data_IF_339894258010
#
_entry.id   IF_339894258010
#
_cell.length_a   1.000
_cell.length_b   1.000
_cell.length_c   1.000
_cell.angle_alpha   90.00
_cell.angle_beta   90.00
_cell.angle_gamma   90.00
#
_symmetry.space_group_name_H-M   'P 1'
#
loop_
_entity.id
_entity.type
_entity.pdbx_description
1 polymer ?
#
# COMPACT_ATOMS: atom_id res chain seq x y z
N UNK A 1 13.82 -3.72 -12.46
CA UNK A 1 14.36 -2.69 -11.00
C UNK A 1 13.85 -3.14 -9.79
N UNK A 2 14.34 -3.24 -9.01
CA UNK A 2 13.36 -3.35 -7.89
C UNK A 2 13.82 -2.31 -7.34
N UNK A 3 12.40 -1.76 -6.06
CA UNK A 3 12.84 -0.82 -5.41
C UNK A 3 12.21 -1.25 -3.95
N UNK A 4 13.19 -1.22 -2.78
CA UNK A 4 13.12 -1.35 -1.31
C UNK A 4 12.93 -0.63 -0.60
N UNK A 5 11.80 -0.35 0.36
CA UNK A 5 11.62 0.74 1.18
C UNK A 5 10.80 0.13 2.27
N UNK A 6 12.11 1.16 3.23
CA UNK A 6 11.38 0.70 4.65
C UNK A 6 11.42 1.74 5.81
N UNK A 7 10.58 1.99 6.33
CA UNK A 7 9.84 3.21 6.99
C UNK A 7 10.10 2.18 8.48
N UNK A 8 10.37 2.88 9.44
CA UNK A 8 10.08 2.28 10.95
C UNK A 8 10.14 3.72 11.39
N UNK A 9 9.22 3.38 13.00
CA UNK A 9 8.92 4.65 13.76
C UNK A 9 9.22 5.70 13.49
N UNK A 10 7.83 6.63 13.63
CA UNK A 10 7.74 8.30 13.13
C UNK A 10 8.70 8.61 12.01
N UNK A 11 9.12 7.78 10.78
CA UNK A 11 9.66 8.39 9.90
C UNK A 11 8.47 8.48 8.73
N UNK A 12 9.30 9.42 7.37
CA UNK A 12 8.49 9.87 6.83
C UNK A 12 8.88 9.81 5.38
N UNK A 13 8.55 9.33 4.30
CA UNK A 13 9.10 8.44 2.92
C UNK A 13 8.82 9.57 1.67
N UNK A 14 8.87 10.25 1.09
CA UNK A 14 8.35 10.69 -0.23
C UNK A 14 9.04 10.40 -1.59
N UNK A 15 8.57 9.50 -2.53
CA UNK A 15 8.66 9.24 -4.19
C UNK A 15 8.10 9.42 -4.54
N UNK A 16 8.99 10.15 -6.00
CA UNK A 16 8.18 10.63 -6.70
C UNK A 16 9.26 9.97 -7.93
N UNK A 17 8.19 10.06 -9.31
CA UNK A 17 8.92 9.36 -11.25
C UNK A 17 9.43 7.98 -10.90
N UNK A 18 9.09 7.12 -9.63
CA UNK A 18 9.16 5.54 -8.97
C UNK A 18 9.16 4.53 -10.83
N UNK A 19 9.92 4.17 -11.20
CA UNK A 19 9.64 2.96 -12.22
C UNK A 19 10.01 1.84 -12.06
N UNK A 20 9.53 1.11 -11.24
CA UNK A 20 10.27 -0.44 -10.63
C UNK A 20 9.51 -1.86 -11.34
N UNK A 21 10.16 -2.38 -11.67
CA UNK A 21 9.75 -3.53 -11.98
C UNK A 21 9.01 -4.34 -10.64
N UNK A 22 9.66 -4.40 -9.60
CA UNK A 22 9.29 -4.83 -7.90
C UNK A 22 9.89 -3.67 -7.34
N UNK A 23 8.40 -3.21 -6.36
CA UNK A 23 8.14 -2.28 -5.48
C UNK A 23 7.91 -2.87 -4.40
N UNK A 24 8.73 -2.91 -3.27
CA UNK A 24 8.61 -3.51 -2.05
C UNK A 24 8.53 -2.19 -0.52
N UNK A 25 7.35 -1.86 -0.27
CA UNK A 25 7.34 -0.69 0.76
C UNK A 25 6.79 -1.54 2.19
N UNK A 26 7.43 -0.69 2.93
CA UNK A 26 7.28 -1.09 4.55
C UNK A 26 7.21 -0.14 5.37
N UNK A 27 6.29 -0.07 6.23
CA UNK A 27 5.90 0.79 7.36
C UNK A 27 5.48 0.43 8.51
N UNK A 28 5.60 0.74 9.67
CA UNK A 28 5.67 0.00 10.76
C UNK A 28 5.83 1.54 11.85
N UNK A 29 4.55 1.81 12.56
CA UNK A 29 4.62 2.64 14.18
C UNK A 29 4.60 4.11 13.55
N UNK A 30 3.93 4.58 12.65
CA UNK A 30 3.47 6.36 13.38
C UNK A 30 4.04 6.57 11.69
N UNK A 31 4.44 5.72 10.80
CA UNK A 31 5.58 6.19 9.20
C UNK A 31 4.03 6.71 8.69
N UNK A 32 4.43 7.72 7.52
CA UNK A 32 4.17 7.59 6.19
C UNK A 32 5.09 7.65 5.16
N UNK A 33 4.27 6.87 3.97
CA UNK A 33 5.19 6.67 2.60
C UNK A 33 4.35 7.25 1.42
N UNK A 34 4.65 7.94 1.00
CA UNK A 34 4.29 8.70 -0.19
C UNK A 34 5.04 8.09 -1.55
N UNK A 35 4.44 7.82 -2.58
CA UNK A 35 4.24 7.09 -3.83
C UNK A 35 4.04 7.64 -5.13
N UNK A 36 4.75 7.76 -5.92
CA UNK A 36 4.13 8.47 -7.23
C UNK A 36 5.01 7.89 -8.28
N UNK A 37 4.53 7.33 -9.56
CA UNK A 37 4.98 6.83 -10.59
C UNK A 37 4.40 5.84 -11.11
N UNK A 38 5.04 4.34 -11.42
CA UNK A 38 5.04 3.31 -12.03
C UNK A 38 5.71 2.08 -11.49
N UNK A 39 4.61 1.11 -10.96
CA UNK A 39 5.43 -0.32 -10.75
C UNK A 39 4.41 -1.47 -11.23
N UNK A 40 5.28 -2.34 -11.85
CA UNK A 40 4.38 -3.68 -12.28
C UNK A 40 3.83 -4.70 -10.90
N UNK A 41 4.90 -4.56 -10.05
CA UNK A 41 4.64 -5.45 -8.99
C UNK A 41 4.59 -4.61 -7.15
N UNK A 42 3.87 -4.46 -6.55
CA UNK A 42 4.32 -3.55 -5.40
C UNK A 42 3.52 -4.21 -4.33
N UNK A 43 4.22 -4.28 -3.30
CA UNK A 43 4.42 -5.11 -1.64
C UNK A 43 3.81 -4.09 -0.96
N UNK A 44 2.73 -3.56 -0.55
CA UNK A 44 2.44 -2.96 0.36
C UNK A 44 2.04 -3.55 1.66
N UNK A 45 2.75 -2.61 2.84
CA UNK A 45 2.72 -3.48 4.22
C UNK A 45 2.81 -2.59 5.59
N UNK A 46 1.84 -1.97 5.79
CA UNK A 46 1.49 -0.95 6.67
C UNK A 46 0.94 -1.40 8.18
N UNK A 47 1.79 -0.64 9.24
CA UNK A 47 1.07 -1.39 10.61
C UNK A 47 1.53 -0.52 11.60
N UNK A 48 0.42 -0.77 12.70
CA UNK A 48 0.18 0.28 13.75
C UNK A 48 0.11 2.04 13.66
N UNK A 49 -0.83 2.72 13.10
CA UNK A 49 -0.71 4.02 13.11
C UNK A 49 0.01 4.21 11.75
N UNK A 50 0.40 3.60 10.91
CA UNK A 50 1.02 3.93 9.50
C UNK A 50 0.29 4.64 8.08
N UNK A 51 0.72 5.28 7.30
CA UNK A 51 -0.23 5.59 6.35
C UNK A 51 0.75 4.93 4.73
N UNK A 52 0.19 4.41 3.94
CA UNK A 52 1.19 4.50 3.01
C UNK A 52 0.08 5.08 1.51
N UNK A 53 0.66 5.84 1.10
CA UNK A 53 -0.10 6.77 0.03
C UNK A 53 0.38 6.63 -1.51
N UNK A 54 -0.34 5.50 -2.06
CA UNK A 54 -0.20 5.00 -3.78
C UNK A 54 -0.60 5.65 -4.42
N UNK A 55 -1.46 6.17 -4.25
CA UNK A 55 -2.90 6.77 -5.22
C UNK A 55 -2.20 7.61 -6.71
N UNK A 56 -1.48 7.82 -6.33
CA UNK A 56 -0.72 8.29 -7.97
C UNK A 56 0.45 7.25 -8.37
N UNK A 57 0.54 6.24 -7.68
CA UNK A 57 1.40 5.29 -8.11
C UNK A 57 0.66 4.22 -8.78
N UNK A 58 0.59 3.70 -10.06
CA UNK A 58 -0.02 2.82 -10.99
C UNK A 58 1.17 1.61 -10.96
N UNK A 59 0.17 0.77 -10.61
CA UNK A 59 0.40 -0.81 -10.64
C UNK A 59 -0.27 -1.65 -10.88
N UNK A 60 0.53 -2.58 -11.68
CA UNK A 60 -0.40 -3.37 -12.10
C UNK A 60 -0.77 -4.58 -11.15
N UNK A 61 0.26 -5.03 -10.59
CA UNK A 61 -0.39 -5.95 -9.60
C UNK A 61 0.20 -5.52 -8.13
N UNK A 62 -0.82 -5.38 -6.96
CA UNK A 62 -0.56 -4.79 -6.08
C UNK A 62 -0.67 -6.18 -4.86
N UNK A 63 -0.03 -6.53 -3.92
CA UNK A 63 -0.24 -6.35 -2.63
C UNK A 63 -0.36 -6.10 -1.11
N UNK A 64 -1.49 -5.76 -0.40
CA UNK A 64 -1.20 -4.93 0.12
C UNK A 64 -1.96 -5.33 1.83
N UNK A 65 -1.10 -5.20 2.83
CA UNK A 65 -1.43 -5.61 4.39
C UNK A 65 -1.04 -4.63 4.70
N UNK A 66 -2.39 -4.68 5.62
CA UNK A 66 -2.76 -3.35 6.86
C UNK A 66 -3.53 -3.78 7.69
N UNK A 67 -2.64 -3.16 9.19
CA UNK A 67 -3.31 -4.28 10.05
C UNK A 67 -3.13 -2.76 11.35
N UNK A 68 -3.67 -2.62 12.62
CA UNK A 68 -3.53 -2.03 13.44
C UNK A 68 -3.69 -0.53 13.49
N UNK A 69 -4.83 0.08 12.82
CA UNK A 69 -5.23 1.58 12.40
C UNK A 69 -4.68 1.94 11.46
N UNK A 70 -4.01 1.33 10.56
CA UNK A 70 -3.16 1.70 9.31
C UNK A 70 -4.24 1.80 8.18
N UNK A 71 -3.60 2.59 7.36
CA UNK A 71 -4.26 2.74 5.30
C UNK A 71 -3.34 2.93 4.55
N UNK A 72 -3.93 2.44 3.59
CA UNK A 72 -3.36 2.15 2.01
C UNK A 72 -4.29 2.47 1.13
N UNK A 73 -3.48 3.45 0.47
CA UNK A 73 -3.97 3.86 -0.91
C UNK A 73 -3.54 3.67 -2.12
N UNK A 74 -4.16 2.85 -2.96
CA UNK A 74 -3.14 2.45 -4.20
C UNK A 74 -3.93 2.74 -5.16
N UNK A 75 -3.57 2.52 -6.45
CA UNK A 75 -4.04 2.64 -7.85
C UNK A 75 -3.29 1.59 -8.61
N UNK A 76 -4.11 0.42 -8.83
CA UNK A 76 -4.45 -0.62 -9.14
C UNK A 76 -4.96 -0.96 -10.70
N UNK A 77 -4.22 -1.39 -11.71
CA UNK A 77 -5.18 -1.79 -12.84
C UNK A 77 -5.13 -3.25 -13.42
N UNK A 78 -5.19 -4.06 -12.90
CA UNK A 78 -5.45 -5.27 -13.21
C UNK A 78 -5.53 -6.10 -12.39
N UNK A 79 -4.48 -6.71 -11.27
CA UNK A 79 -4.90 -7.36 -9.71
C UNK A 79 -4.14 -6.72 -8.40
N UNK A 80 -5.33 -6.62 -7.67
CA UNK A 80 -5.06 -6.47 -6.42
C UNK A 80 -5.53 -7.45 -5.25
N UNK A 81 -4.81 -7.72 -4.08
CA UNK A 81 -4.90 -8.40 -3.17
C UNK A 81 -4.30 -7.51 -2.00
N UNK A 82 -5.68 -7.39 -1.24
CA UNK A 82 -5.64 -6.24 -0.37
C UNK A 82 -5.93 -7.09 1.30
N UNK A 83 -5.28 -7.20 2.36
CA UNK A 83 -5.41 -7.35 3.45
C UNK A 83 -5.89 -6.47 5.09
N UNK A 84 -6.84 -6.27 5.21
CA UNK A 84 -6.94 -5.29 6.63
C UNK A 84 -7.43 -6.07 7.89
N UNK A 85 -7.07 -5.91 8.96
CA UNK A 85 -7.02 -5.90 9.68
C UNK A 85 -7.01 -5.19 11.00
N UNK A 86 -7.81 -5.43 12.17
CA UNK A 86 -7.62 -4.43 13.43
C UNK A 86 -7.93 -3.06 13.14
N UNK A 87 -8.59 -2.79 12.57
CA UNK A 87 -9.41 -1.40 12.55
C UNK A 87 -8.51 -0.62 11.41
N UNK A 88 -7.90 -1.21 10.17
CA UNK A 88 -7.11 -0.55 9.21
C UNK A 88 -8.08 -0.26 8.05
N UNK A 89 -7.77 0.50 6.98
CA UNK A 89 -8.46 1.15 6.09
C UNK A 89 -7.37 1.05 4.31
N UNK A 90 -8.43 0.23 3.50
CA UNK A 90 -7.38 -0.14 2.27
C UNK A 90 -8.38 0.56 1.47
N UNK A 91 -7.90 1.83 0.25
CA UNK A 91 -8.53 2.41 -0.14
C UNK A 91 -7.97 2.26 -1.69
N UNK A 92 -8.89 1.45 -2.88
CA UNK A 92 -8.02 1.66 -4.26
C UNK A 92 -8.97 2.05 -5.18
N UNK A 93 -8.01 2.55 -6.18
CA UNK A 93 -8.68 2.97 -7.60
C UNK A 93 -8.41 2.05 -8.33
N UNK A 94 -8.85 2.58 -9.56
CA UNK A 94 -8.98 2.05 -11.06
C UNK A 94 -9.76 0.69 -11.11
N UNK A 95 -10.16 -0.24 -11.95
CA UNK A 95 -10.50 -1.02 -12.55
C UNK A 95 -10.03 -3.13 -11.89
N UNK A 96 -9.10 -2.99 -10.87
CA UNK A 96 -8.57 -4.28 -10.55
C UNK A 96 -9.53 -6.04 -10.45
N UNK A 97 -8.84 -6.70 -10.94
CA UNK A 97 -9.50 -8.03 -10.04
C UNK A 97 -9.39 -7.60 -8.86
N UNK A 98 -10.10 -7.89 -7.78
CA UNK A 98 -9.60 -7.95 -6.09
C UNK A 98 -10.04 -8.58 -5.31
N UNK A 99 -8.98 -9.30 -4.64
CA UNK A 99 -9.09 -10.35 -3.85
C UNK A 99 -8.88 -9.94 -2.18
N UNK A 100 -10.07 -9.51 -1.39
CA UNK A 100 -9.85 -8.68 -0.50
C UNK A 100 -9.78 -9.66 0.66
N UNK A 101 -9.58 -9.67 1.67
CA UNK A 101 -9.59 -10.46 3.24
C UNK A 101 -9.55 -9.26 4.31
N UNK A 102 -10.76 -8.90 4.83
CA UNK A 102 -10.68 -8.45 5.84
C UNK A 102 -11.46 -8.48 7.01
N UNK A 103 -10.61 -8.32 8.60
CA UNK A 103 -10.85 -8.56 9.61
C UNK A 103 -11.09 -7.82 11.19
N UNK A 104 -11.61 -8.11 11.75
CA UNK A 104 -11.62 -7.59 12.90
C UNK A 104 -11.89 -5.78 13.47
N UNK A 105 -12.67 -5.62 12.12
CA UNK A 105 -12.84 -4.25 12.21
C UNK A 105 -12.33 -3.59 10.50
N UNK A 106 -11.35 -3.97 9.94
CA UNK A 106 -10.83 -3.72 9.04
C UNK A 106 -11.50 -3.38 7.94
N UNK A 107 -11.35 -2.67 7.12
CA UNK A 107 -12.16 -1.79 5.63
C UNK A 107 -11.27 -1.86 4.03
N UNK A 108 -11.78 -2.67 3.49
CA UNK A 108 -11.10 -2.18 1.77
C UNK A 108 -12.42 -1.44 1.41
N UNK A 109 -12.02 -0.74 0.46
CA UNK A 109 -13.19 0.03 -0.19
C UNK A 109 -12.78 1.20 -1.50
N UNK A 110 -13.47 1.45 -2.71
CA UNK A 110 -12.90 1.94 -3.71
C UNK A 110 -13.29 3.23 -3.76
#
# INVERSE_FOLDING_TARGET
>A
MDCDIEASTGCEIELKQLNCDNLSASASTGCDVKLEGKADIAHLAASTGSAIKASKLTVTDAQCDSSTGSGISVHVVKELDASASLGSDITYSGDPATNISASLGGSVHK
#
